data_IF_846252136792
#
_entry.id   IF_846252136792
#
_cell.length_a   1.000
_cell.length_b   1.000
_cell.length_c   1.000
_cell.angle_alpha   90.00
_cell.angle_beta   90.00
_cell.angle_gamma   90.00
#
_symmetry.space_group_name_H-M   'P 1'
#
loop_
_entity.id
_entity.type
_entity.pdbx_description
1 polymer ?
#
# COMPACT_ATOMS: atom_id res chain seq x y z
N UNK A 1 -7.10 -4.93 7.81
CA UNK A 1 -6.75 -3.18 7.07
C UNK A 1 -6.51 -3.48 5.96
N UNK A 2 -6.86 -2.64 4.78
CA UNK A 2 -6.92 -2.75 3.27
C UNK A 2 -5.87 -1.63 2.80
N UNK A 3 -5.95 -1.39 1.58
CA UNK A 3 -5.52 -0.14 0.76
C UNK A 3 -5.13 0.51 1.16
N UNK A 4 -3.53 0.02 1.90
CA UNK A 4 -2.54 0.50 2.51
C UNK A 4 -2.77 1.32 3.90
N UNK A 5 -3.62 0.69 4.65
CA UNK A 5 -4.48 1.69 5.36
C UNK A 5 -5.80 2.43 5.35
N UNK A 6 -6.41 2.77 3.77
CA UNK A 6 -7.58 3.55 3.63
C UNK A 6 -8.45 2.74 4.60
N UNK A 7 -8.91 1.53 3.96
CA UNK A 7 -9.70 0.64 4.25
C UNK A 7 -9.71 -0.01 5.60
N UNK A 8 -10.62 -0.26 6.65
CA UNK A 8 -10.45 -1.06 7.72
C UNK A 8 -11.97 -1.76 7.42
N UNK A 9 -12.06 -3.32 7.56
CA UNK A 9 -13.17 -4.03 7.52
C UNK A 9 -13.00 -4.88 8.64
N UNK A 10 -14.42 -5.39 8.66
CA UNK A 10 -14.46 -6.39 10.26
C UNK A 10 -15.54 -7.66 8.88
N UNK A 11 -14.38 -8.76 8.89
CA UNK A 11 -15.06 -10.00 8.48
C UNK A 11 -16.47 -10.19 8.50
N UNK A 12 -17.75 -10.32 8.22
CA UNK A 12 -18.87 -10.45 8.79
C UNK A 12 -19.58 -11.62 7.99
N UNK A 13 -19.62 -13.19 8.10
CA UNK A 13 -20.32 -14.05 6.97
C UNK A 13 -21.63 -13.84 6.70
N UNK A 14 -22.44 -12.81 7.88
CA UNK A 14 -23.78 -12.77 7.47
C UNK A 14 -24.28 -11.78 6.70
N UNK A 15 -23.03 -10.89 5.95
CA UNK A 15 -23.32 -9.66 4.98
C UNK A 15 -23.21 -10.90 3.46
N UNK A 16 -24.05 -10.14 2.94
CA UNK A 16 -23.66 -10.37 1.39
C UNK A 16 -22.11 -10.70 0.98
N UNK A 17 -21.16 -9.21 1.00
CA UNK A 17 -19.88 -9.64 1.21
C UNK A 17 -19.36 -10.27 1.77
N UNK A 18 -19.61 -10.98 2.72
CA UNK A 18 -18.80 -11.72 3.85
C UNK A 18 -17.77 -10.58 4.59
N UNK A 19 -17.76 -9.16 4.33
CA UNK A 19 -17.85 -8.14 5.67
C UNK A 19 -18.69 -7.32 5.48
N UNK A 20 -18.28 -6.26 6.76
CA UNK A 20 -18.24 -4.76 6.96
C UNK A 20 -17.17 -3.36 7.06
N UNK A 21 -17.35 -2.66 5.90
CA UNK A 21 -16.43 -1.55 6.07
C UNK A 21 -16.43 -0.66 7.70
N UNK A 22 -15.44 -0.66 8.11
CA UNK A 22 -15.41 -0.05 9.83
C UNK A 22 -15.09 1.42 9.56
N UNK A 23 -14.15 1.75 8.75
CA UNK A 23 -13.18 3.03 8.11
C UNK A 23 -13.12 2.22 6.53
N UNK A 24 -13.12 4.54 6.01
CA UNK A 24 -13.22 4.06 4.47
C UNK A 24 -12.23 5.61 4.12
N UNK A 25 -11.31 6.25 4.52
CA UNK A 25 -10.24 7.04 4.17
C UNK A 25 -9.99 7.07 2.27
N UNK A 26 -10.14 8.22 1.74
CA UNK A 26 -10.77 8.82 0.34
C UNK A 26 -10.08 10.21 0.31
N UNK A 27 -9.04 10.11 -1.02
CA UNK A 27 -8.69 11.83 -1.40
C UNK A 27 -9.11 11.67 -2.87
N UNK A 28 -8.71 13.01 -3.22
CA UNK A 28 -9.24 13.45 -4.96
C UNK A 28 -7.80 13.23 -5.29
N UNK A 29 -8.13 12.06 -6.42
CA UNK A 29 -6.73 11.71 -6.73
C UNK A 29 -6.61 12.82 -8.36
N UNK A 30 -6.58 13.89 -8.39
CA UNK A 30 -7.10 14.42 -9.61
C UNK A 30 -5.90 15.51 -9.56
N UNK A 31 -5.33 16.20 -8.61
CA UNK A 31 -4.37 17.02 -8.75
C UNK A 31 -2.88 16.32 -8.74
N UNK A 32 -2.63 14.93 -7.96
CA UNK A 32 -1.86 14.25 -8.23
C UNK A 32 -1.55 13.68 -9.62
N UNK A 33 -2.40 12.73 -9.88
CA UNK A 33 -2.81 12.37 -11.14
C UNK A 33 -2.20 13.42 -12.51
N UNK A 34 -3.07 14.65 -12.54
CA UNK A 34 -2.61 15.54 -13.52
C UNK A 34 -1.06 15.66 -13.43
N UNK A 35 -0.58 16.34 -12.78
CA UNK A 35 0.92 16.06 -12.41
C UNK A 35 1.66 14.99 -12.95
N UNK A 36 1.21 13.92 -12.17
CA UNK A 36 2.34 12.65 -12.78
C UNK A 36 1.77 12.24 -14.24
N UNK A 37 0.50 12.61 -14.95
CA UNK A 37 0.32 12.05 -16.44
C UNK A 37 1.16 13.17 -17.47
N UNK A 38 1.49 14.63 -16.64
CA UNK A 38 2.91 15.69 -17.14
C UNK A 38 4.06 15.12 -17.73
N UNK A 39 4.75 14.58 -16.15
CA UNK A 39 5.83 14.04 -15.56
C UNK A 39 6.34 12.60 -16.51
N UNK A 40 4.88 11.77 -16.26
CA UNK A 40 5.20 10.38 -16.56
C UNK A 40 4.06 10.29 -17.68
N UNK A 41 4.21 10.45 -18.50
CA UNK A 41 2.89 10.13 -19.72
C UNK A 41 2.92 8.70 -19.99
N UNK A 42 3.90 7.96 -20.11
CA UNK A 42 3.79 6.38 -20.36
C UNK A 42 2.98 5.50 -19.18
N UNK A 43 3.09 6.16 -17.94
CA UNK A 43 2.92 5.32 -17.03
C UNK A 43 1.49 4.69 -16.91
N UNK A 44 1.53 3.64 -16.55
CA UNK A 44 -0.04 3.26 -16.54
C UNK A 44 -0.81 3.25 -15.08
N UNK A 45 -2.01 4.13 -14.94
CA UNK A 45 -2.11 4.04 -14.20
C UNK A 45 -3.86 3.76 -13.51
N UNK A 46 -3.54 3.04 -12.36
CA UNK A 46 -4.76 1.99 -11.67
C UNK A 46 -5.16 3.00 -10.90
N UNK A 47 -7.19 2.77 -10.53
CA UNK A 47 -7.47 3.44 -9.63
C UNK A 47 -8.43 2.47 -8.71
N UNK A 48 -8.25 2.58 -7.44
CA UNK A 48 -8.72 1.34 -6.60
C UNK A 48 -10.47 1.63 -6.72
N UNK A 49 -11.14 0.70 -7.07
CA UNK A 49 -12.72 0.26 -7.11
C UNK A 49 -12.67 -0.46 -6.09
N UNK A 50 -13.48 -0.40 -5.45
CA UNK A 50 -13.24 -1.10 -3.64
C UNK A 50 -14.41 -2.41 -3.40
N UNK A 51 -13.49 -3.50 -3.71
CA UNK A 51 -14.80 -4.58 -3.48
C UNK A 51 -14.88 -5.21 -5.03
N UNK A 52 -14.33 -4.84 -6.20
CA UNK A 52 -14.53 -4.99 -7.62
C UNK A 52 -12.86 -5.49 -8.00
N UNK A 53 -12.08 -4.65 -8.00
CA UNK A 53 -10.55 -4.32 -8.44
C UNK A 53 -9.97 -3.20 -9.12
N UNK A 54 -10.00 -2.72 -10.25
CA UNK A 54 -9.38 -1.41 -10.17
C UNK A 54 -9.69 -0.74 -11.60
N UNK A 55 -9.95 0.71 -12.05
CA UNK A 55 -10.11 0.93 -13.10
C UNK A 55 -8.97 1.65 -13.65
N UNK A 56 -8.50 1.30 -15.00
CA UNK A 56 -7.13 1.93 -15.44
C UNK A 56 -7.20 2.12 -16.47
N UNK A 57 -6.13 2.84 -16.53
CA UNK A 57 -6.09 3.82 -18.15
C UNK A 57 -5.24 3.14 -19.46
N UNK A 58 -4.90 1.80 -18.82
CA UNK A 58 -4.40 0.44 -19.69
C UNK A 58 -4.46 -0.66 -19.13
N UNK A 59 -4.02 -1.74 -19.56
CA UNK A 59 -4.18 -2.79 -18.68
C UNK A 59 -2.66 -3.29 -18.32
N UNK A 60 -2.62 -3.50 -17.10
CA UNK A 60 -1.41 -3.82 -15.86
C UNK A 60 -1.26 -5.63 -16.44
N UNK A 61 0.53 -5.36 -16.56
CA UNK A 61 0.79 -6.53 -16.71
C UNK A 61 0.48 -7.86 -15.30
N UNK A 62 0.27 -9.26 -16.45
CA UNK A 62 -0.36 -10.04 -15.31
C UNK A 62 0.01 -10.31 -14.29
N UNK A 63 -0.55 -10.65 -13.10
CA UNK A 63 -0.37 -10.99 -11.61
C UNK A 63 0.03 -9.71 -11.10
N UNK A 64 0.31 -8.49 -11.64
CA UNK A 64 0.70 -7.38 -11.09
C UNK A 64 -0.50 -6.41 -10.33
N UNK A 65 -1.81 -6.75 -10.44
CA UNK A 65 -2.81 -5.91 -10.17
C UNK A 65 -3.62 -7.34 -9.33
N UNK A 66 -4.05 -7.08 -8.76
CA UNK A 66 -5.17 -8.00 -8.02
C UNK A 66 -6.53 -7.98 -8.25
N UNK A 67 -7.58 -8.71 -8.68
CA UNK A 67 -9.19 -8.39 -8.88
C UNK A 67 -9.24 -8.06 -10.43
N UNK A 68 -10.38 -7.70 -10.88
CA UNK A 68 -10.96 -7.35 -12.24
C UNK A 68 -10.19 -6.11 -12.58
N UNK A 69 -9.48 -5.69 -13.81
CA UNK A 69 -8.89 -4.67 -14.04
C UNK A 69 -10.02 -3.95 -15.41
N UNK A 70 -10.90 -2.61 -15.32
CA UNK A 70 -11.62 -2.33 -16.34
C UNK A 70 -10.83 -1.08 -16.99
N UNK A 71 -10.71 -1.04 -18.67
CA UNK A 71 -10.21 0.04 -18.89
C UNK A 71 -11.00 1.38 -19.18
N UNK A 72 -10.85 2.32 -18.79
CA UNK A 72 -11.64 3.51 -18.77
C UNK A 72 -10.93 4.41 -19.31
N UNK A 73 -11.31 6.01 -19.98
CA UNK A 73 -11.04 6.97 -20.19
C UNK A 73 -10.54 7.59 -18.97
N UNK A 74 -9.45 8.91 -19.32
CA UNK A 74 -9.00 9.64 -18.33
C UNK A 74 -9.67 10.11 -17.19
N UNK A 75 -11.09 10.72 -17.35
CA UNK A 75 -11.77 11.21 -17.00
C UNK A 75 -12.88 10.35 -15.56
N UNK A 76 -12.87 9.20 -15.96
CA UNK A 76 -13.26 8.76 -15.07
C UNK A 76 -12.44 7.99 -14.17
N UNK A 77 -11.16 8.12 -14.61
CA UNK A 77 -9.95 8.03 -13.53
C UNK A 77 -10.19 8.80 -12.66
N UNK A 78 -9.93 10.08 -12.70
CA UNK A 78 -9.63 11.23 -11.92
C UNK A 78 -11.08 11.73 -11.94
N UNK A 79 -12.10 11.28 -12.40
CA UNK A 79 -13.38 11.80 -11.59
C UNK A 79 -14.07 11.08 -10.49
N UNK A 80 -13.15 10.92 -9.25
CA UNK A 80 -13.87 9.87 -8.50
C UNK A 80 -12.68 10.20 -6.83
N UNK A 81 -13.11 9.67 -5.76
CA UNK A 81 -12.57 10.10 -4.77
C UNK A 81 -12.00 8.53 -5.01
N UNK A 82 -10.77 8.15 -4.63
CA UNK A 82 -10.05 7.17 -4.32
C UNK A 82 -9.87 6.60 -2.85
N UNK A 83 -9.45 5.61 -2.62
CA UNK A 83 -8.78 4.81 -1.37
C UNK A 83 -7.15 4.68 -1.91
N UNK A 84 -7.24 4.26 -2.97
CA UNK A 84 -5.95 4.23 -3.45
C UNK A 84 -5.39 4.48 -4.72
N UNK A 85 -4.82 4.89 -5.47
CA UNK A 85 -3.92 5.07 -6.79
C UNK A 85 -2.39 4.25 -6.48
N UNK A 86 -2.68 3.74 -8.07
CA UNK A 86 -1.34 3.34 -8.43
C UNK A 86 -0.82 3.32 -9.79
N UNK A 87 0.40 4.15 -10.05
CA UNK A 87 1.10 4.42 -10.79
C UNK A 87 2.28 2.70 -11.36
N UNK A 88 2.37 2.51 -12.06
CA UNK A 88 3.53 1.59 -13.06
C UNK A 88 4.50 2.20 -14.00
N UNK A 89 5.28 1.72 -14.53
CA UNK A 89 6.64 1.77 -15.53
C UNK A 89 6.78 0.56 -15.90
N UNK A 90 6.97 0.11 -16.17
CA UNK A 90 6.80 -1.57 -16.72
C UNK A 90 8.44 -1.18 -17.18
N UNK A 91 8.75 -0.67 -18.41
CA UNK A 91 10.20 -0.62 -18.68
C UNK A 91 11.00 0.43 -17.76
N UNK A 92 10.93 1.43 -17.03
CA UNK A 92 11.96 2.07 -16.12
C UNK A 92 12.49 1.40 -15.53
N UNK A 93 13.79 2.16 -14.70
CA UNK A 93 14.55 1.09 -13.76
C UNK A 93 14.39 1.98 -12.16
N UNK A 94 14.46 1.47 -11.60
CA UNK A 94 12.94 1.76 -10.23
C UNK A 94 13.50 2.49 -9.52
N UNK A 95 15.50 2.93 -9.15
CA UNK A 95 16.03 3.87 -8.92
C UNK A 95 15.66 5.09 -9.64
N UNK A 96 15.89 5.21 -11.37
CA UNK A 96 15.47 6.35 -11.65
C UNK A 96 13.88 7.04 -11.59
N UNK A 97 13.23 5.98 -11.57
CA UNK A 97 11.87 6.36 -11.12
C UNK A 97 11.72 6.90 -9.65
N UNK A 98 12.39 5.92 -8.68
CA UNK A 98 12.10 6.47 -7.61
C UNK A 98 12.62 8.32 -7.69
N UNK A 99 13.74 8.45 -7.92
CA UNK A 99 14.37 9.65 -8.25
C UNK A 99 13.73 10.91 -8.95
N UNK A 100 12.81 10.00 -9.58
CA UNK A 100 11.70 11.21 -10.58
C UNK A 100 10.85 11.91 -9.56
N UNK A 101 10.00 10.54 -8.74
CA UNK A 101 9.04 10.87 -8.13
C UNK A 101 9.18 11.73 -6.93
N UNK A 102 10.43 11.54 -6.04
CA UNK A 102 11.11 12.87 -5.42
C UNK A 102 11.33 14.06 -5.97
N UNK A 103 11.37 13.90 -6.86
CA UNK A 103 11.43 15.19 -7.67
C UNK A 103 10.27 16.46 -7.72
N UNK A 104 9.82 15.43 -8.21
CA UNK A 104 8.12 15.76 -8.62
C UNK A 104 7.41 16.35 -7.17
N UNK A 105 7.75 16.02 -5.87
CA UNK A 105 7.10 16.01 -4.67
C UNK A 105 5.88 16.26 -4.95
N UNK A 106 5.27 15.16 -4.80
CA UNK A 106 3.59 14.98 -4.69
C UNK A 106 3.61 15.62 -3.02
N UNK A 107 1.82 16.18 -3.28
CA UNK A 107 1.10 17.38 -1.83
C UNK A 107 0.27 16.59 -1.59
N UNK A 108 -0.31 16.38 -0.69
CA UNK A 108 -1.77 16.49 0.30
C UNK A 108 -2.06 14.93 0.16
N UNK A 109 -0.86 14.18 -0.18
CA UNK A 109 -0.93 12.63 -0.30
C UNK A 109 0.22 11.76 0.38
N UNK A 110 -0.10 10.72 0.59
CA UNK A 110 0.92 9.61 1.14
C UNK A 110 1.65 8.91 0.35
N UNK A 111 2.85 8.55 -0.31
CA UNK A 111 2.98 7.63 -1.12
C UNK A 111 4.21 6.83 -0.94
N UNK A 112 4.34 5.63 -1.61
CA UNK A 112 5.56 4.36 -1.27
C UNK A 112 6.26 4.25 -2.56
N UNK A 113 7.40 4.46 -3.14
CA UNK A 113 7.83 3.53 -4.26
C UNK A 113 8.35 2.25 -3.68
N UNK A 114 7.39 1.22 -4.91
CA UNK A 114 8.10 0.03 -4.42
C UNK A 114 9.38 -0.66 -5.36
N UNK A 115 9.89 -1.64 -5.51
CA UNK A 115 10.82 -2.28 -5.97
C UNK A 115 11.17 -2.39 -7.27
N UNK A 116 10.04 -2.30 -8.01
CA UNK A 116 9.47 -2.03 -9.46
C UNK A 116 8.99 -0.82 -9.79
N UNK A 117 9.92 0.04 -10.49
CA UNK A 117 8.75 1.20 -10.85
C UNK A 117 7.36 1.49 -11.07
N UNK A 118 7.11 1.24 -9.15
CA UNK A 118 5.33 1.70 -9.00
C UNK A 118 5.73 2.15 -8.03
N UNK A 119 4.24 3.13 -8.03
CA UNK A 119 3.98 4.34 -6.93
C UNK A 119 2.67 3.96 -6.50
N UNK A 120 2.48 3.58 -5.22
CA UNK A 120 1.24 3.68 -4.63
C UNK A 120 1.06 5.02 -3.76
N UNK A 121 0.04 5.63 -4.06
CA UNK A 121 -0.66 7.11 -3.45
C UNK A 121 -1.96 6.91 -2.55
N UNK A 122 -1.71 7.34 -1.69
CA UNK A 122 -2.76 7.38 -0.53
C UNK A 122 -3.27 8.50 -0.03
N UNK A 123 -4.32 8.77 0.63
CA UNK A 123 -4.94 9.92 1.42
C UNK A 123 -3.72 10.38 2.35
N UNK A 124 -3.30 11.78 2.50
CA UNK A 124 -2.14 11.83 3.53
C UNK A 124 -2.88 11.84 5.05
N UNK A 125 -1.46 11.09 5.53
CA UNK A 125 -1.06 10.60 7.10
C UNK A 125 -1.96 9.48 7.05
N UNK A 126 -2.21 8.71 5.60
CA UNK A 126 -2.56 7.35 5.55
C UNK A 126 -1.53 6.54 5.53
N UNK A 127 -1.25 5.41 6.52
CA UNK A 127 -0.03 4.51 6.16
C UNK A 127 -0.38 3.22 6.63
N UNK A 128 0.30 1.87 6.77
CA UNK A 128 -0.40 0.91 7.47
C UNK A 128 0.06 0.84 8.90
N UNK A 129 0.49 1.46 9.49
CA UNK A 129 0.94 1.79 10.61
C UNK A 129 0.23 2.95 10.96
N UNK A 130 -0.64 3.76 10.80
CA UNK A 130 -1.36 5.06 11.46
C UNK A 130 -2.66 4.04 11.28
N UNK A 131 -3.31 2.97 10.52
CA UNK A 131 -4.38 2.08 10.48
C UNK A 131 -4.39 1.15 11.68
N UNK A 132 -3.22 1.32 11.63
CA UNK A 132 -3.02 -0.25 12.84
C UNK A 132 -3.32 0.47 14.15
N UNK A 133 -2.65 1.74 14.32
CA UNK A 133 -2.66 2.14 15.59
C UNK A 133 -4.05 2.78 16.18
N UNK A 134 -4.83 2.85 15.02
CA UNK A 134 -6.90 2.84 15.17
C UNK A 134 -7.41 1.75 15.87
N UNK A 135 -6.55 0.72 15.17
CA UNK A 135 -7.26 -0.59 15.11
C UNK A 135 -6.67 -0.99 16.67
N UNK A 136 -5.54 -0.71 16.77
CA UNK A 136 -5.18 -1.56 17.94
C UNK A 136 -6.07 -0.31 19.49
N UNK A 137 -6.40 1.16 19.30
CA UNK A 137 -7.12 1.32 20.25
C UNK A 137 -8.58 0.99 19.85
N UNK A 138 -9.20 0.73 19.21
CA UNK A 138 -10.32 0.46 19.41
C UNK A 138 -10.51 -1.03 19.81
N UNK A 139 -9.60 -1.91 19.48
CA UNK A 139 -9.33 -2.88 20.26
C UNK A 139 -9.16 -3.13 21.50
N UNK A 140 -8.52 -1.95 22.13
CA UNK A 140 -8.18 -1.82 23.48
C UNK A 140 -6.64 -2.85 23.48
N UNK A 141 -5.88 -3.03 22.99
CA UNK A 141 -4.34 -3.63 22.44
C UNK A 141 -3.26 -2.82 23.31
N UNK A 142 -2.75 -3.13 24.27
CA UNK A 142 -1.15 -2.40 24.80
C UNK A 142 -0.48 -2.36 23.32
N UNK A 143 0.27 -1.03 23.35
CA UNK A 143 1.30 -0.96 22.55
C UNK A 143 2.15 -1.89 22.57
N UNK A 144 2.87 -2.31 23.95
CA UNK A 144 3.77 -3.38 23.66
C UNK A 144 3.48 -5.01 23.35
N UNK A 145 1.82 -4.97 22.86
CA UNK A 145 1.76 -6.28 22.69
C UNK A 145 1.78 -6.27 20.80
N UNK A 146 2.01 -5.57 20.33
CA UNK A 146 2.12 -5.37 18.75
C UNK A 146 3.15 -6.16 18.17
N UNK A 147 2.98 -6.79 16.87
CA UNK A 147 4.13 -7.29 16.37
C UNK A 147 4.03 -7.21 14.67
N UNK A 148 5.08 -6.60 13.86
CA UNK A 148 4.46 -6.06 12.67
C UNK A 148 5.66 -7.19 11.77
N UNK A 149 5.28 -7.66 10.70
CA UNK A 149 5.88 -8.63 9.78
C UNK A 149 5.96 -7.33 8.23
N UNK A 150 7.09 -7.06 8.01
CA UNK A 150 6.69 -6.58 6.86
C UNK A 150 8.06 -6.72 5.57
N UNK A 151 7.87 -6.20 4.31
CA UNK A 151 9.19 -6.51 3.57
C UNK A 151 9.55 -5.64 2.31
N UNK A 152 8.49 -3.96 2.54
CA UNK A 152 8.53 -3.40 1.39
C UNK A 152 8.17 -2.13 2.15
N UNK A 153 8.84 -1.24 1.13
CA UNK A 153 9.12 0.69 1.98
C UNK A 153 7.81 0.64 2.60
N UNK A 154 6.32 0.37 2.11
CA UNK A 154 5.53 1.00 2.76
C UNK A 154 5.14 0.21 4.43
N UNK A 155 5.83 -0.69 4.27
CA UNK A 155 5.96 -1.36 5.44
C UNK A 155 6.76 -0.16 6.61
N UNK A 156 7.84 0.29 6.51
CA UNK A 156 8.35 0.91 7.12
C UNK A 156 7.73 1.58 8.48
N UNK A 157 6.88 2.20 8.33
CA UNK A 157 5.75 3.09 9.27
C UNK A 157 4.77 1.63 10.55
N UNK A 158 4.85 1.22 9.83
CA UNK A 158 4.23 -0.14 10.24
C UNK A 158 4.97 -0.71 11.31
N UNK A 159 6.57 -1.46 11.03
CA UNK A 159 7.49 -1.83 11.18
C UNK A 159 7.89 -0.82 12.67
N UNK A 160 7.77 0.59 12.31
CA UNK A 160 8.05 1.44 13.69
C UNK A 160 7.13 1.60 14.07
N UNK A 161 6.18 1.87 14.54
CA UNK A 161 4.91 1.81 14.91
C UNK A 161 4.62 0.12 16.30
N UNK A 162 5.34 -0.67 15.78
CA UNK A 162 5.40 -1.49 16.16
C UNK A 162 6.17 -2.31 17.79
N UNK A 163 5.79 -2.94 18.68
CA UNK A 163 6.93 -2.89 19.84
C UNK A 163 7.55 -4.27 19.43
N UNK A 164 7.55 -4.65 18.32
CA UNK A 164 8.62 -5.82 17.67
C UNK A 164 8.47 -5.41 16.33
N UNK A 165 9.18 -5.01 15.62
CA UNK A 165 8.46 -4.64 14.24
C UNK A 165 9.84 -6.06 13.53
N UNK A 166 9.55 -6.58 12.65
CA UNK A 166 10.46 -7.60 12.11
C UNK A 166 10.29 -7.49 10.36
N UNK A 167 11.97 -7.42 9.83
CA UNK A 167 11.67 -7.05 8.33
C UNK A 167 11.92 -8.96 7.60
N UNK A 168 11.06 -9.06 6.63
CA UNK A 168 11.75 -10.03 5.93
C UNK A 168 12.77 -10.37 5.60
N UNK A 169 13.74 -11.28 4.85
CA UNK A 169 14.76 -11.46 4.59
C UNK A 169 15.32 -11.19 3.19
N UNK A 170 14.14 -10.78 2.16
CA UNK A 170 14.17 -10.37 1.13
C UNK A 170 13.80 -9.01 0.91
N UNK A 171 13.76 -8.02 2.34
CA UNK A 171 13.35 -7.17 2.41
C UNK A 171 14.57 -6.06 1.95
N UNK A 172 14.36 -4.51 1.22
CA UNK A 172 15.52 -3.63 1.07
C UNK A 172 16.72 -3.55 2.09
N UNK A 173 17.15 -2.93 2.52
CA UNK A 173 18.55 -2.91 3.29
C UNK A 173 18.04 -1.72 3.91
N UNK A 174 16.94 -0.52 3.47
CA UNK A 174 16.34 0.24 4.05
C UNK A 174 15.23 -0.05 5.09
N UNK A 175 14.92 -1.05 4.71
CA UNK A 175 13.75 -1.55 5.76
C UNK A 175 14.03 -2.48 6.47
N UNK A 176 15.33 -3.12 6.51
CA UNK A 176 16.24 -4.10 7.26
C UNK A 176 16.69 -3.24 8.63
N UNK A 177 17.16 -2.21 7.95
CA UNK A 177 17.83 -1.50 9.22
C UNK A 177 17.02 -0.49 9.56
N UNK A 178 15.34 -0.35 9.37
CA UNK A 178 14.84 0.37 10.58
C UNK A 178 13.95 -0.76 11.35
N UNK A 179 14.35 -2.07 11.34
CA UNK A 179 13.51 -2.98 11.89
C UNK A 179 13.98 -3.67 13.14
N UNK A 180 13.23 -4.00 14.11
CA UNK A 180 13.70 -4.88 15.61
C UNK A 180 14.86 -5.63 15.31
N UNK A 181 14.18 -6.99 14.02
CA UNK A 181 14.76 -7.86 13.78
C UNK A 181 14.83 -8.07 11.98
N UNK A 182 15.63 -9.21 11.65
CA UNK A 182 15.52 -9.68 10.77
C UNK A 182 15.06 -11.06 10.79
N UNK A 183 13.86 -11.53 9.97
CA UNK A 183 13.75 -13.33 9.89
C UNK A 183 14.20 -13.49 8.46
N UNK A 184 13.90 -15.30 8.09
CA UNK A 184 14.11 -15.98 7.00
C UNK A 184 13.56 -14.60 5.60
N UNK A 185 13.85 -14.93 4.55
CA UNK A 185 12.94 -14.61 3.53
C UNK A 185 11.83 -15.68 3.07
N UNK A 186 10.49 -15.05 2.64
CA UNK A 186 9.57 -15.72 1.57
C UNK A 186 9.95 -17.37 1.30
N UNK A 187 11.24 -17.56 0.73
CA UNK A 187 11.33 -19.17 0.51
C UNK A 187 12.02 -19.74 1.76
N UNK A 188 12.21 -18.81 2.93
CA UNK A 188 12.83 -19.51 3.94
C UNK A 188 11.76 -19.77 5.01
N UNK A 189 10.21 -19.74 4.59
CA UNK A 189 9.32 -19.35 5.30
C UNK A 189 9.65 -18.16 6.42
N UNK A 190 10.27 -17.17 6.58
CA UNK A 190 9.90 -16.07 7.46
C UNK A 190 9.02 -15.80 8.39
N UNK A 191 8.18 -15.50 8.01
CA UNK A 191 7.03 -14.88 7.93
C UNK A 191 6.56 -15.80 9.18
N UNK A 192 6.34 -17.65 9.43
CA UNK A 192 5.80 -18.67 10.06
C UNK A 192 7.02 -18.88 11.13
N UNK A 193 8.28 -18.45 10.73
CA UNK A 193 9.08 -18.13 11.98
C UNK A 193 9.14 -17.58 13.38
N UNK A 194 8.46 -16.69 12.37
CA UNK A 194 8.18 -15.11 13.79
C UNK A 194 7.09 -15.81 14.24
N UNK A 195 5.59 -15.96 13.42
CA UNK A 195 4.07 -16.28 14.15
C UNK A 195 4.70 -17.70 15.09
N UNK A 196 5.53 -18.68 14.97
CA UNK A 196 5.97 -19.94 16.03
C UNK A 196 6.24 -19.17 17.22
N UNK A 197 6.99 -18.02 17.31
CA UNK A 197 7.80 -17.04 18.14
C UNK A 197 7.14 -16.98 19.47
N UNK A 198 5.59 -16.66 19.15
CA UNK A 198 4.48 -16.04 19.79
C UNK A 198 3.72 -16.60 20.66
N UNK A 199 4.41 -18.19 20.43
CA UNK A 199 3.44 -18.87 21.25
C UNK A 199 3.85 -19.29 22.45
#
# INVERSE_FOLDING_TARGET
VCSNGAVTLRIDPSRPKGYKILEKVTFDPRPALTLLREELPEALVAVEDLGRGFLVSSPFPDGELMGDQRVVPWDKLVGRRATRVTLRMPDAEPEAFMAHIERIGLHEVSYAVGWTAWLDINPEGVSKGSALELLRRRLGVEPCDTVAVGDQRNDIEMLQWAARGVAMGNAPDEVKAIADEVTGSVDEAGLAAVLESLR
#
